data_IF_346459758361
#
_entry.id   IF_346459758361
#
_cell.length_a   1.000
_cell.length_b   1.000
_cell.length_c   1.000
_cell.angle_alpha   90.00
_cell.angle_beta   90.00
_cell.angle_gamma   90.00
#
_symmetry.space_group_name_H-M   'P 1'
#
loop_
_entity.id
_entity.type
_entity.pdbx_description
1 polymer ?
#
# COMPACT_ATOMS: atom_id res chain seq x y z
N UNK A 1 6.99 7.21 31.16
CA UNK A 1 7.38 6.83 29.90
C UNK A 1 8.22 7.91 29.08
N UNK A 2 9.65 7.46 28.60
CA UNK A 2 10.41 8.40 28.10
C UNK A 2 10.25 9.84 27.10
N UNK A 3 9.03 9.71 26.83
CA UNK A 3 8.20 10.47 25.68
C UNK A 3 7.73 12.01 27.02
N UNK A 4 6.87 11.30 27.86
CA UNK A 4 6.43 12.07 28.79
C UNK A 4 7.87 13.16 29.63
N UNK A 5 8.75 12.31 30.11
CA UNK A 5 9.83 13.14 30.91
C UNK A 5 10.75 14.15 29.58
N UNK A 6 10.55 13.97 28.54
CA UNK A 6 10.94 15.06 27.55
C UNK A 6 9.88 16.11 27.45
N UNK A 7 8.40 16.16 27.81
CA UNK A 7 8.00 17.17 27.61
C UNK A 7 7.13 16.96 26.48
N UNK A 8 7.25 15.55 25.42
CA UNK A 8 6.53 15.15 24.17
C UNK A 8 4.98 14.65 24.98
N UNK A 9 4.03 14.86 23.65
CA UNK A 9 2.86 13.97 23.99
C UNK A 9 2.92 13.48 22.66
N UNK A 10 2.07 12.13 22.48
CA UNK A 10 1.96 11.66 20.96
C UNK A 10 0.48 11.43 21.30
N UNK A 11 -0.55 10.73 20.35
CA UNK A 11 -2.22 11.21 19.60
C UNK A 11 -2.63 10.27 21.12
N UNK A 12 -2.57 9.56 21.16
CA UNK A 12 -3.00 8.10 22.45
C UNK A 12 -2.75 9.38 23.63
N UNK A 13 -1.85 10.08 24.25
CA UNK A 13 -1.72 10.79 25.12
C UNK A 13 -2.76 11.75 25.35
N UNK A 14 -2.84 12.42 24.10
CA UNK A 14 -4.10 13.77 24.05
C UNK A 14 -5.16 12.94 24.28
N UNK A 15 -5.74 11.94 23.76
CA UNK A 15 -7.00 11.37 24.10
C UNK A 15 -7.33 11.03 25.98
N UNK A 16 -5.93 10.54 26.84
CA UNK A 16 -6.15 9.78 27.68
C UNK A 16 -5.95 11.15 28.51
N UNK A 17 -5.58 12.17 27.93
CA UNK A 17 -4.94 13.52 29.02
C UNK A 17 -7.12 13.54 28.99
N UNK A 18 -7.66 13.90 27.69
CA UNK A 18 -9.06 14.52 27.53
C UNK A 18 -9.69 13.74 28.63
N UNK A 19 -10.01 12.69 28.47
CA UNK A 19 -10.45 11.74 29.29
C UNK A 19 -10.52 11.53 30.24
N UNK A 20 -8.96 11.75 31.02
CA UNK A 20 -8.53 11.59 32.80
C UNK A 20 -9.25 13.06 33.06
N UNK A 21 -8.90 14.17 32.27
CA UNK A 21 -9.33 15.29 33.05
C UNK A 21 -11.21 15.50 33.08
N UNK A 22 -11.54 14.79 32.14
CA UNK A 22 -13.56 15.05 31.60
C UNK A 22 -14.06 13.83 33.29
N UNK A 23 -13.34 13.08 33.26
CA UNK A 23 -13.51 11.97 34.61
C UNK A 23 -12.94 12.44 35.79
N UNK A 24 -12.07 13.37 36.05
CA UNK A 24 -11.86 13.89 37.40
C UNK A 24 -12.64 15.28 37.76
N UNK A 25 -13.02 16.33 36.94
CA UNK A 25 -13.39 17.49 36.98
C UNK A 25 -14.72 16.96 36.27
N UNK A 26 -16.22 17.07 36.95
CA UNK A 26 -17.06 16.90 36.83
C UNK A 26 -17.92 18.16 36.09
N UNK A 27 -17.55 19.60 36.86
CA UNK A 27 -18.55 20.94 35.98
C UNK A 27 -17.38 20.76 34.67
N UNK A 28 -16.31 20.33 34.52
CA UNK A 28 -15.97 20.64 33.20
C UNK A 28 -16.55 19.39 32.29
N UNK A 29 -16.94 18.06 32.51
CA UNK A 29 -17.63 17.15 32.21
C UNK A 29 -18.59 17.71 31.91
N UNK A 30 -19.84 18.16 32.57
CA UNK A 30 -20.87 18.95 32.31
C UNK A 30 -21.28 19.78 31.94
N UNK A 31 -20.05 20.82 31.29
CA UNK A 31 -20.34 21.85 30.59
C UNK A 31 -19.74 21.06 29.42
N UNK A 32 -18.73 20.65 29.19
CA UNK A 32 -18.49 20.04 28.01
C UNK A 32 -19.21 18.99 26.92
N UNK A 33 -20.23 18.01 27.90
CA UNK A 33 -21.70 17.04 27.41
C UNK A 33 -22.83 18.09 27.36
N UNK A 34 -22.85 19.25 27.83
CA UNK A 34 -24.07 20.59 27.79
C UNK A 34 -24.16 21.08 26.46
N UNK A 35 -23.12 20.85 26.06
CA UNK A 35 -22.67 21.18 24.34
C UNK A 35 -23.43 20.86 23.33
N UNK A 36 -23.71 19.22 23.27
CA UNK A 36 -24.93 18.51 22.70
C UNK A 36 -25.44 17.82 23.29
N UNK A 37 -26.78 18.08 22.35
CA UNK A 37 -27.49 16.92 22.26
C UNK A 37 -27.48 15.76 22.01
N UNK A 38 -27.17 15.80 20.92
CA UNK A 38 -26.68 14.39 20.50
C UNK A 38 -25.35 13.69 19.64
N UNK A 39 -24.62 13.04 20.24
CA UNK A 39 -23.27 12.32 19.54
C UNK A 39 -23.85 11.10 18.68
N UNK A 40 -23.39 11.07 17.11
CA UNK A 40 -23.47 10.39 16.04
C UNK A 40 -22.27 9.51 16.30
N UNK A 41 -21.73 8.17 16.44
CA UNK A 41 -20.52 7.19 16.15
C UNK A 41 -20.96 6.39 14.49
N UNK A 42 -21.00 6.84 13.70
CA UNK A 42 -20.23 5.71 12.65
C UNK A 42 -18.75 4.73 12.86
N UNK A 43 -19.36 3.41 12.22
CA UNK A 43 -17.93 2.50 12.22
C UNK A 43 -17.76 1.81 13.94
N UNK A 44 -19.02 1.84 14.73
CA UNK A 44 -18.54 1.46 16.26
C UNK A 44 -17.66 0.15 16.44
N UNK A 45 -17.81 -0.61 15.60
CA UNK A 45 -16.91 -1.94 15.66
C UNK A 45 -15.58 -1.48 15.45
N UNK A 46 -15.05 -0.35 15.37
CA UNK A 46 -13.49 -0.61 15.32
C UNK A 46 -13.24 0.63 16.16
N UNK A 47 -13.79 1.36 17.05
CA UNK A 47 -13.60 1.76 18.60
C UNK A 47 -12.54 1.19 19.54
N UNK A 48 -11.81 1.81 20.10
CA UNK A 48 -10.61 0.71 20.76
C UNK A 48 -11.20 1.50 22.26
N UNK A 49 -10.69 0.91 23.62
CA UNK A 49 -11.25 1.11 24.86
C UNK A 49 -11.02 2.59 24.97
N UNK A 50 -9.56 3.25 24.46
CA UNK A 50 -9.26 4.61 24.88
C UNK A 50 -10.35 5.62 24.41
N UNK A 51 -10.69 5.15 22.91
CA UNK A 51 -11.92 6.47 22.13
C UNK A 51 -13.44 6.14 23.34
N UNK A 52 -13.66 4.95 23.62
CA UNK A 52 -14.56 4.25 24.77
C UNK A 52 -14.49 5.42 25.94
N UNK A 53 -13.40 4.94 26.42
CA UNK A 53 -13.46 5.93 27.86
C UNK A 53 -13.54 8.04 27.69
N UNK A 54 -13.42 8.03 26.73
CA UNK A 54 -13.71 9.48 26.02
C UNK A 54 -15.24 9.61 25.50
N UNK A 55 -15.55 8.47 24.80
CA UNK A 55 -17.34 8.58 24.50
C UNK A 55 -17.87 8.69 25.95
N UNK A 56 -17.79 7.44 26.93
CA UNK A 56 -18.42 7.42 27.98
C UNK A 56 -18.53 9.10 28.68
N UNK A 57 -17.07 9.91 28.76
CA UNK A 57 -16.99 11.13 29.36
C UNK A 57 -18.88 11.94 28.89
N UNK A 58 -18.90 11.80 27.65
CA UNK A 58 -19.70 12.81 27.01
C UNK A 58 -21.45 11.83 27.33
N UNK A 59 -21.57 11.11 27.72
CA UNK A 59 -22.89 10.23 27.87
C UNK A 59 -24.20 11.14 28.57
N UNK A 60 -23.47 11.21 29.59
CA UNK A 60 -24.26 12.41 30.64
C UNK A 60 -25.09 12.78 30.66
N UNK A 61 -24.98 13.69 29.81
CA UNK A 61 -26.38 14.81 29.15
C UNK A 61 -26.78 14.77 27.84
N UNK A 62 -26.44 13.49 27.04
CA UNK A 62 -26.64 13.63 25.43
C UNK A 62 -26.74 11.86 24.95
N UNK A 63 -27.92 12.06 24.12
CA UNK A 63 -28.43 10.99 23.32
C UNK A 63 -27.16 10.14 22.41
N UNK A 64 -26.81 9.40 22.08
CA UNK A 64 -26.07 8.43 21.30
C UNK A 64 -26.47 7.80 20.77
N UNK A 65 -26.41 7.84 19.55
CA UNK A 65 -26.87 7.02 18.41
C UNK A 65 -25.06 6.72 17.43
N UNK A 66 -25.51 5.08 17.79
CA UNK A 66 -24.17 4.49 16.37
C UNK A 66 -24.43 3.81 16.06
N UNK A 67 -23.94 3.22 14.83
CA UNK A 67 -23.71 2.63 13.70
C UNK A 67 -22.48 1.48 13.28
N UNK A 68 -22.81 0.87 13.34
CA UNK A 68 -22.03 -0.28 13.20
C UNK A 68 -22.06 -1.81 12.15
N UNK A 69 -21.05 -2.35 11.86
CA UNK A 69 -21.23 -4.21 11.51
C UNK A 69 -20.08 -4.78 12.40
N UNK A 70 -20.83 -5.72 13.15
CA UNK A 70 -19.57 -6.48 13.82
C UNK A 70 -19.07 -6.77 12.73
N UNK A 71 -19.04 -7.89 11.57
CA UNK A 71 -18.92 -8.34 10.81
C UNK A 71 -17.41 -7.91 9.67
N UNK A 72 -17.54 -6.34 10.01
CA UNK A 72 -16.40 -5.44 9.60
C UNK A 72 -15.58 -4.92 10.50
N UNK A 73 -15.80 -5.64 11.76
CA UNK A 73 -14.23 -5.20 12.64
C UNK A 73 -12.77 -6.30 12.15
N UNK A 74 -12.34 -5.32 11.37
CA UNK A 74 -10.43 -5.62 10.82
C UNK A 74 -9.47 -5.04 11.26
N UNK A 75 -9.88 -3.66 12.61
CA UNK A 75 -8.95 -2.95 12.62
C UNK A 75 -8.27 -3.44 14.12
N UNK A 76 -8.34 -5.31 14.56
CA UNK A 76 -8.20 -5.52 15.79
C UNK A 76 -6.37 -5.29 16.53
N UNK A 77 -5.73 -5.37 15.38
CA UNK A 77 -4.24 -4.91 15.28
C UNK A 77 -4.29 -3.55 15.43
N UNK A 78 -5.43 -2.39 15.16
CA UNK A 78 -4.90 -1.04 15.92
C UNK A 78 -5.73 -0.90 17.05
N UNK A 79 -5.94 -1.91 18.32
CA UNK A 79 -6.51 -1.73 19.37
C UNK A 79 -8.23 -1.56 19.26
N UNK A 80 -8.36 -2.15 18.20
CA UNK A 80 -10.41 -2.40 17.92
C UNK A 80 -10.57 -3.32 18.87
N UNK A 81 -11.60 -2.92 19.68
CA UNK A 81 -12.20 -4.20 20.58
C UNK A 81 -13.38 -4.75 20.02
N UNK A 82 -13.29 -5.70 18.94
CA UNK A 82 -14.45 -6.66 18.85
C UNK A 82 -15.97 -6.28 19.46
N UNK A 83 -15.52 -6.82 20.99
CA UNK A 83 -16.47 -6.94 21.81
C UNK A 83 -17.15 -5.19 22.34
N UNK A 84 -16.75 -4.51 21.52
CA UNK A 84 -17.22 -3.51 21.65
C UNK A 84 -19.04 -2.90 21.17
N UNK A 85 -18.93 -3.71 20.57
CA UNK A 85 -20.23 -3.19 19.44
C UNK A 85 -21.17 -4.39 20.10
N UNK A 86 -20.95 -5.76 20.51
CA UNK A 86 -21.67 -6.13 21.22
C UNK A 86 -22.13 -6.29 22.72
N UNK A 87 -20.70 -5.16 23.09
CA UNK A 87 -21.04 -5.01 24.45
C UNK A 87 -22.10 -3.55 25.03
N UNK A 88 -22.56 -2.68 23.79
CA UNK A 88 -23.02 -1.75 23.46
C UNK A 88 -24.32 -1.43 24.31
N UNK A 89 -25.25 -2.25 24.65
CA UNK A 89 -26.47 -2.40 25.60
C UNK A 89 -26.33 -2.67 27.05
N UNK A 90 -25.48 -3.41 26.92
CA UNK A 90 -24.55 -3.17 28.44
C UNK A 90 -24.21 -1.96 29.00
N UNK A 91 -23.38 -1.26 28.21
CA UNK A 91 -22.49 -0.15 28.66
C UNK A 91 -23.63 1.50 28.42
N UNK A 92 -24.73 1.28 27.55
CA UNK A 92 -25.47 2.33 27.52
C UNK A 92 -26.91 1.69 27.88
N UNK A 93 -27.55 1.95 29.08
CA UNK A 93 -28.51 1.84 29.75
C UNK A 93 -30.02 2.39 28.91
N UNK A 94 -30.98 1.42 28.78
CA UNK A 94 -32.28 1.85 27.69
C UNK A 94 -31.87 2.01 26.31
N UNK A 95 -30.85 1.61 25.75
CA UNK A 95 -30.61 1.18 24.02
C UNK A 95 -30.82 0.31 23.70
N UNK A 96 -31.88 0.87 22.29
CA UNK A 96 -32.50 0.01 21.64
C UNK A 96 -31.61 -0.33 20.22
N UNK A 97 -31.55 -1.31 19.75
CA UNK A 97 -31.33 -2.19 18.97
C UNK A 97 -31.77 -2.59 17.27
N UNK A 98 -31.57 -1.85 16.57
CA UNK A 98 -32.19 -2.07 15.10
C UNK A 98 -30.86 -2.76 14.48
N UNK A 99 -31.71 -3.39 13.46
CA UNK A 99 -30.71 -4.36 12.17
C UNK A 99 -31.01 -3.58 10.83
N UNK A 100 -30.26 -3.12 9.71
CA UNK A 100 -30.46 -2.95 8.75
C UNK A 100 -30.02 -4.40 8.07
N UNK A 101 -30.84 -5.30 7.19
CA UNK A 101 -30.48 -6.19 6.80
C UNK A 101 -30.79 -6.26 5.34
N UNK A 102 -31.18 -5.27 4.62
CA UNK A 102 -31.24 -5.05 3.40
C UNK A 102 -29.99 -4.40 2.95
N UNK A 103 -30.08 -5.54 2.02
CA UNK A 103 -28.53 -4.88 1.21
C UNK A 103 -28.57 -4.30 -0.26
N UNK A 104 -28.27 -3.01 -0.74
CA UNK A 104 -28.41 -2.79 -1.70
C UNK A 104 -27.52 -2.35 -2.73
N UNK A 105 -25.76 -3.26 -2.21
CA UNK A 105 -24.88 -3.04 -2.81
C UNK A 105 -24.60 -4.71 -3.64
N UNK A 106 -24.87 -5.62 -3.35
CA UNK A 106 -24.45 -6.65 -3.15
C UNK A 106 -25.25 -7.77 -4.14
N UNK A 107 -25.27 -8.82 -4.75
CA UNK A 107 -26.09 -10.02 -4.90
C UNK A 107 -26.13 -10.98 -4.21
N UNK A 108 -27.47 -11.50 -4.26
CA UNK A 108 -27.85 -12.81 -3.14
C UNK A 108 -26.61 -13.74 -3.12
N UNK A 109 -26.39 -14.41 -4.10
CA UNK A 109 -24.98 -15.25 -3.65
C UNK A 109 -23.79 -14.69 -3.05
N UNK A 110 -23.41 -13.72 -3.12
CA UNK A 110 -22.17 -12.85 -2.49
C UNK A 110 -23.01 -12.79 -0.82
N UNK A 111 -23.93 -12.34 -0.43
CA UNK A 111 -24.54 -12.62 0.08
C UNK A 111 -24.74 -13.65 1.18
N UNK A 112 -25.09 -14.60 0.64
CA UNK A 112 -25.40 -16.18 1.01
C UNK A 112 -24.06 -16.50 1.91
N UNK A 113 -22.68 -16.53 0.95
CA UNK A 113 -21.30 -16.36 1.40
C UNK A 113 -21.03 -15.80 2.49
N UNK A 114 -21.40 -14.59 2.57
CA UNK A 114 -21.42 -13.19 3.91
C UNK A 114 -22.06 -14.03 5.17
N UNK A 115 -23.44 -14.43 5.05
CA UNK A 115 -24.60 -14.85 6.11
C UNK A 115 -23.84 -16.61 6.33
N UNK A 116 -23.63 -17.51 5.75
CA UNK A 116 -22.48 -18.74 5.89
C UNK A 116 -21.19 -18.43 6.65
N UNK A 117 -20.41 -17.21 6.27
CA UNK A 117 -19.06 -16.78 7.14
C UNK A 117 -19.68 -16.87 8.47
N UNK A 118 -20.66 -15.31 8.77
CA UNK A 118 -21.41 -15.34 9.65
C UNK A 118 -22.05 -16.06 10.81
N UNK A 119 -22.63 -16.78 10.27
CA UNK A 119 -23.13 -18.12 11.22
C UNK A 119 -21.57 -19.14 11.73
N UNK A 120 -20.75 -19.08 11.32
CA UNK A 120 -19.53 -19.23 11.77
C UNK A 120 -19.15 -19.29 13.10
N UNK A 121 -18.95 -17.63 13.12
CA UNK A 121 -18.61 -16.66 14.06
C UNK A 121 -19.51 -16.62 15.11
N UNK A 122 -18.65 -17.07 16.35
CA UNK A 122 -19.12 -18.12 18.07
C UNK A 122 -20.09 -16.38 18.60
N UNK A 123 -19.35 -15.08 18.10
CA UNK A 123 -20.03 -13.90 18.47
C UNK A 123 -20.78 -12.76 17.09
N UNK A 124 -21.91 -12.73 17.51
CA UNK A 124 -22.62 -12.20 16.50
C UNK A 124 -23.69 -11.47 16.60
N UNK A 125 -24.04 -10.33 16.32
CA UNK A 125 -25.85 -10.16 16.16
C UNK A 125 -26.52 -11.44 15.07
N UNK A 126 -27.84 -11.60 15.48
CA UNK A 126 -28.53 -12.47 14.52
C UNK A 126 -29.38 -11.45 13.89
N UNK A 127 -28.85 -11.64 12.36
CA UNK A 127 -29.18 -10.86 11.23
C UNK A 127 -28.74 -11.68 10.19
N UNK A 128 -29.85 -11.47 9.21
CA UNK A 128 -29.12 -11.99 7.65
C UNK A 128 -29.79 -11.42 6.57
N UNK A 129 -28.97 -11.11 6.02
CA UNK A 129 -28.85 -9.85 4.33
C UNK A 129 -29.35 -10.60 3.50
N UNK A 130 -30.01 -9.10 2.57
CA UNK A 130 -30.73 -10.19 1.88
C UNK A 130 -30.62 -9.06 0.99
N UNK A 131 -30.55 -9.61 -0.48
CA UNK A 131 -30.13 -8.00 -1.66
C UNK A 131 -31.09 -7.45 -1.67
N UNK A 132 -31.08 -6.28 -2.22
CA UNK A 132 -32.13 -5.57 -2.86
C UNK A 132 -32.17 -5.91 -4.80
N UNK A 133 -30.92 -6.21 -5.14
CA UNK A 133 -30.20 -6.46 -6.71
C UNK A 133 -31.53 -7.56 -6.97
N UNK A 134 -31.15 -8.86 -6.50
CA UNK A 134 -31.68 -9.65 -6.56
C UNK A 134 -30.64 -10.67 -7.07
N UNK A 135 -30.93 -11.95 -7.68
CA UNK A 135 -29.36 -12.93 -8.15
C UNK A 135 -28.41 -12.41 -8.74
N UNK A 136 -27.36 -12.96 -8.80
CA UNK A 136 -26.25 -12.51 -9.83
C UNK A 136 -25.33 -14.13 -9.79
N UNK A 137 -24.04 -13.67 -9.72
CA UNK A 137 -22.95 -14.54 -10.21
C UNK A 137 -22.23 -15.25 -9.01
N UNK A 138 -22.61 -16.54 -8.76
CA UNK A 138 -21.73 -17.05 -8.04
C UNK A 138 -20.11 -16.95 -7.60
N UNK A 139 -19.61 -16.78 -6.21
CA UNK A 139 -18.49 -16.29 -5.71
C UNK A 139 -17.73 -17.52 -6.00
N UNK A 140 -16.37 -17.48 -6.74
CA UNK A 140 -15.74 -18.35 -7.30
C UNK A 140 -13.99 -18.57 -6.14
N UNK A 141 -14.15 -19.50 -5.86
CA UNK A 141 -12.82 -20.47 -5.40
C UNK A 141 -11.82 -21.23 -6.25
N UNK A 142 -10.88 -20.55 -6.62
CA UNK A 142 -9.53 -21.10 -7.21
C UNK A 142 -8.58 -21.18 -6.35
N UNK A 143 -7.74 -22.61 -6.09
CA UNK A 143 -6.51 -22.98 -5.89
C UNK A 143 -5.46 -23.32 -6.78
N UNK A 144 -4.52 -22.57 -6.19
CA UNK A 144 -3.55 -22.71 -7.63
C UNK A 144 -2.30 -23.04 -6.52
N UNK A 145 -1.15 -23.39 -7.14
CA UNK A 145 0.00 -23.53 -6.40
C UNK A 145 0.87 -22.91 -6.08
N UNK A 146 0.87 -21.60 -6.55
CA UNK A 146 1.19 -20.46 -6.00
C UNK A 146 1.47 -19.27 -6.27
N UNK A 147 1.90 -17.95 -6.21
CA UNK A 147 1.52 -16.65 -5.81
C UNK A 147 1.40 -16.13 -7.53
N UNK A 148 2.42 -17.08 -8.75
CA UNK A 148 2.54 -16.54 -9.91
C UNK A 148 1.55 -16.79 -10.56
N UNK A 149 0.47 -18.06 -10.13
CA UNK A 149 -0.41 -19.20 -11.11
C UNK A 149 -1.70 -18.23 -10.57
N UNK A 150 -1.78 -17.63 -8.85
CA UNK A 150 -2.57 -17.10 -8.75
C UNK A 150 -2.68 -15.61 -9.43
N UNK A 151 -1.21 -14.91 -9.80
CA UNK A 151 -1.43 -13.35 -10.68
C UNK A 151 -2.02 -13.85 -12.50
N UNK A 152 -1.32 -14.93 -12.79
CA UNK A 152 -2.15 -14.88 -14.04
C UNK A 152 -3.36 -15.35 -13.98
N UNK A 153 -3.80 -15.83 -13.41
CA UNK A 153 -5.32 -16.73 -12.95
C UNK A 153 -6.29 -15.40 -13.04
N UNK A 154 -6.08 -14.40 -12.02
CA UNK A 154 -6.41 -13.12 -12.06
C UNK A 154 -6.67 -12.45 -13.08
N UNK A 155 -5.39 -11.99 -13.81
CA UNK A 155 -5.05 -11.19 -14.99
C UNK A 155 -5.65 -11.52 -15.94
N UNK A 156 -5.74 -13.14 -16.55
CA UNK A 156 -6.50 -13.41 -17.71
C UNK A 156 -8.14 -13.26 -17.14
N UNK A 157 -8.72 -13.72 -15.84
CA UNK A 157 -9.88 -13.01 -15.90
C UNK A 157 -10.38 -11.82 -16.07
N UNK A 158 -9.42 -11.11 -15.71
CA UNK A 158 -9.79 -9.62 -16.01
C UNK A 158 -9.82 -9.49 -17.56
N UNK A 159 -8.67 -9.63 -18.27
CA UNK A 159 -8.75 -9.69 -19.67
C UNK A 159 -9.84 -10.52 -20.50
N UNK A 160 -10.11 -11.42 -20.32
CA UNK A 160 -11.62 -12.19 -20.57
C UNK A 160 -12.55 -11.26 -20.00
N UNK A 161 -13.18 -11.21 -19.09
CA UNK A 161 -13.92 -9.85 -18.79
C UNK A 161 -14.02 -8.66 -19.54
N UNK A 162 -12.83 -7.99 -19.60
CA UNK A 162 -13.07 -6.69 -20.59
C UNK A 162 -13.33 -7.65 -22.05
N UNK A 163 -12.80 -8.85 -22.50
CA UNK A 163 -13.06 -9.05 -23.42
C UNK A 163 -14.54 -9.14 -24.26
N UNK A 164 -14.98 -9.92 -23.25
CA UNK A 164 -16.63 -9.24 -23.01
C UNK A 164 -17.37 -8.18 -22.89
N UNK A 165 -16.34 -7.06 -22.69
CA UNK A 165 -17.29 -5.58 -22.75
C UNK A 165 -17.16 -5.02 -21.34
N UNK A 166 -16.68 -5.39 -20.30
CA UNK A 166 -16.81 -5.22 -18.81
C UNK A 166 -15.33 -3.96 -19.23
N UNK A 167 -15.28 -2.57 -18.69
CA UNK A 167 -14.48 -1.77 -18.74
C UNK A 167 -13.23 -2.33 -17.10
N UNK A 168 -12.02 -1.92 -17.45
CA UNK A 168 -11.05 -2.75 -16.12
C UNK A 168 -11.34 -1.71 -14.97
N UNK A 169 -12.08 -0.19 -15.45
CA UNK A 169 -12.51 -0.01 -13.60
C UNK A 169 -13.54 -0.71 -13.17
N UNK A 170 -14.18 -1.43 -13.54
CA UNK A 170 -15.13 -2.64 -13.09
C UNK A 170 -14.57 -3.77 -12.30
N UNK A 171 -13.50 -3.74 -12.26
CA UNK A 171 -12.70 -4.58 -11.23
C UNK A 171 -11.79 -3.97 -10.21
N UNK A 172 -11.83 -4.80 -9.07
CA UNK A 172 -10.87 -4.59 -7.85
C UNK A 172 -10.35 -5.85 -7.61
N UNK A 173 -9.15 -4.99 -6.98
CA UNK A 173 -8.54 -6.78 -6.67
C UNK A 173 -8.10 -5.92 -4.75
N UNK A 174 -8.47 -7.28 -4.25
CA UNK A 174 -8.21 -6.89 -2.85
C UNK A 174 -7.30 -8.48 -2.13
N UNK A 175 -6.10 -7.41 -1.31
CA UNK A 175 -5.32 -7.87 -1.10
C UNK A 175 -5.38 -8.09 0.58
N UNK A 176 -4.40 -9.16 1.38
CA UNK A 176 -3.64 -9.04 2.84
C UNK A 176 -3.02 -8.17 3.06
N UNK A 177 -2.18 -7.67 1.98
CA UNK A 177 -1.11 -6.80 2.28
C UNK A 177 -0.64 -6.24 1.11
N UNK A 178 0.30 -4.96 0.78
CA UNK A 178 0.73 -4.92 -0.62
C UNK A 178 1.57 -5.51 -1.33
N UNK A 179 2.30 -5.98 0.06
CA UNK A 179 3.11 -7.16 -0.45
C UNK A 179 2.58 -8.17 -1.53
N UNK A 180 1.74 -9.18 -1.11
CA UNK A 180 0.71 -10.00 -1.76
C UNK A 180 0.45 -10.05 -3.03
N UNK A 181 0.02 -8.37 -2.95
CA UNK A 181 -0.50 -8.05 -4.44
C UNK A 181 0.49 -7.62 -5.44
N UNK A 182 2.11 -7.98 -4.99
CA UNK A 182 3.12 -7.37 -5.87
C UNK A 182 3.01 -8.08 -7.08
N UNK A 183 3.23 -9.31 -7.24
CA UNK A 183 3.07 -10.55 -7.94
C UNK A 183 1.99 -10.22 -8.75
N UNK A 184 0.72 -9.69 -8.83
CA UNK A 184 -0.01 -9.36 -9.51
C UNK A 184 -0.05 -7.81 -10.31
N UNK A 185 0.82 -7.10 -9.61
CA UNK A 185 0.74 -5.59 -9.81
C UNK A 185 2.18 -6.38 -11.49
N UNK A 186 3.07 -6.71 -10.81
CA UNK A 186 3.88 -7.79 -11.90
C UNK A 186 3.32 -8.04 -12.88
N UNK A 187 2.51 -8.92 -12.91
CA UNK A 187 1.61 -9.68 -14.11
C UNK A 187 0.82 -8.53 -14.71
N UNK A 188 0.14 -7.54 -14.15
CA UNK A 188 -0.30 -6.17 -14.70
C UNK A 188 0.33 -5.20 -15.81
N UNK A 189 2.03 -4.88 -15.36
CA UNK A 189 2.82 -4.76 -16.06
C UNK A 189 3.33 -5.06 -16.91
N UNK A 190 3.45 -6.23 -16.73
CA UNK A 190 3.60 -7.29 -18.43
C UNK A 190 2.64 -7.32 -19.28
N UNK A 191 1.35 -7.66 -18.59
CA UNK A 191 0.44 -7.65 -20.10
C UNK A 191 -0.06 -6.12 -20.18
N UNK A 192 0.07 -5.32 -20.13
CA UNK A 192 0.17 -3.29 -20.40
C UNK A 192 -1.57 -3.36 -19.56
N UNK A 193 -1.71 -4.04 -18.85
CA UNK A 193 -3.03 -3.95 -18.13
C UNK A 193 -3.15 -2.45 -17.05
N UNK A 194 -4.15 -1.85 -17.26
CA UNK A 194 -3.91 -0.25 -16.49
C UNK A 194 -4.42 -0.48 -15.15
N UNK A 195 -3.56 -0.32 -14.36
CA UNK A 195 -4.02 -0.39 -12.57
C UNK A 195 -3.61 1.19 -11.70
N UNK A 196 -3.79 1.03 -10.87
CA UNK A 196 -4.03 2.04 -9.72
C UNK A 196 -3.96 1.19 -8.30
N UNK A 197 -2.79 1.65 -7.21
CA UNK A 197 -2.56 1.15 -6.31
C UNK A 197 -3.22 1.81 -5.11
N UNK A 198 -4.04 1.59 -4.33
CA UNK A 198 -4.58 2.50 -2.98
C UNK A 198 -3.99 1.97 -1.70
N UNK A 199 -3.70 3.23 -1.10
CA UNK A 199 -3.28 2.78 0.71
C UNK A 199 -1.84 2.38 0.18
N UNK A 200 -1.06 2.30 -0.54
CA UNK A 200 0.32 2.21 -0.93
C UNK A 200 1.19 2.77 -1.69
N UNK A 201 2.37 1.77 -2.23
CA UNK A 201 3.41 2.67 -3.04
C UNK A 201 3.52 1.71 -4.15
N UNK A 202 3.40 1.93 -5.67
CA UNK A 202 3.61 0.90 -6.56
C UNK A 202 5.14 -0.18 -6.79
N UNK A 203 4.94 -1.13 -6.98
CA UNK A 203 6.25 -1.83 -7.37
C UNK A 203 7.47 -0.63 -7.95
N UNK A 204 6.87 -0.07 -8.59
CA UNK A 204 8.17 1.16 -9.72
C UNK A 204 8.15 2.06 -8.65
N UNK A 205 7.71 2.89 -8.12
CA UNK A 205 7.77 3.66 -7.08
C UNK A 205 8.44 3.85 -5.91
N UNK A 206 8.18 2.20 -5.49
CA UNK A 206 9.34 1.51 -3.95
C UNK A 206 10.46 2.50 -3.98
N UNK A 207 10.60 3.37 -3.15
CA UNK A 207 12.04 3.81 -3.02
C UNK A 207 13.89 2.59 -3.19
N UNK A 208 13.60 1.53 -2.65
CA UNK A 208 14.37 0.64 -3.19
C UNK A 208 14.60 0.37 -4.54
N UNK A 209 13.51 -0.23 -5.10
CA UNK A 209 13.44 -0.43 -6.76
C UNK A 209 13.85 0.84 -7.47
N UNK A 210 13.58 1.50 -7.18
CA UNK A 210 13.91 2.72 -7.53
C UNK A 210 15.56 3.32 -7.55
N UNK A 211 16.50 2.36 -6.44
CA UNK A 211 17.78 2.88 -6.12
C UNK A 211 18.29 1.74 -6.60
N UNK A 212 17.96 0.42 -7.36
CA UNK A 212 17.91 -0.48 -8.10
C UNK A 212 18.31 -0.31 -9.63
N UNK A 213 17.01 0.38 -9.97
CA UNK A 213 16.88 0.88 -11.31
C UNK A 213 17.54 2.14 -12.16
N UNK A 214 18.04 2.86 -10.92
CA UNK A 214 18.66 3.82 -11.21
C UNK A 214 20.03 3.40 -11.97
N UNK A 215 20.75 2.56 -11.25
CA UNK A 215 21.84 1.81 -12.08
C UNK A 215 21.58 1.47 -13.58
N UNK A 216 20.11 1.07 -13.81
CA UNK A 216 19.91 0.36 -15.57
C UNK A 216 19.26 1.34 -16.27
N UNK A 217 19.16 2.30 -15.26
CA UNK A 217 18.59 4.00 -16.19
C UNK A 217 20.24 4.91 -16.61
N UNK A 218 21.37 4.69 -15.93
CA UNK A 218 22.42 5.12 -16.32
C UNK A 218 22.74 4.27 -18.04
N UNK A 219 22.52 2.88 -17.70
CA UNK A 219 22.82 2.29 -18.94
C UNK A 219 21.79 2.60 -20.07
N UNK A 220 20.46 2.82 -20.04
CA UNK A 220 20.40 3.05 -20.79
C UNK A 220 20.36 4.57 -21.38
N UNK A 221 20.56 5.47 -20.61
CA UNK A 221 20.73 6.86 -20.52
C UNK A 221 21.79 7.50 -19.95
N UNK A 222 23.04 7.46 -20.16
CA UNK A 222 24.28 7.92 -19.37
C UNK A 222 23.77 9.28 -19.08
N UNK A 223 22.71 10.21 -19.58
CA UNK A 223 22.92 11.90 -19.75
C UNK A 223 21.42 11.65 -18.67
N UNK A 224 21.47 10.88 -18.07
CA UNK A 224 19.81 10.49 -17.18
C UNK A 224 20.94 11.26 -15.69
N UNK A 225 20.63 12.69 -15.31
CA UNK A 225 21.26 13.36 -14.36
C UNK A 225 20.27 12.71 -13.01
N UNK A 226 19.43 12.47 -12.82
CA UNK A 226 18.19 11.95 -11.60
C UNK A 226 18.94 10.33 -11.16
N UNK A 227 19.16 9.73 -12.26
CA UNK A 227 19.59 8.60 -11.95
C UNK A 227 20.86 8.42 -11.79
N UNK A 228 21.81 8.95 -11.83
CA UNK A 228 23.50 9.09 -11.41
C UNK A 228 23.12 9.76 -10.11
N UNK A 229 22.35 10.94 -9.74
CA UNK A 229 22.34 11.50 -8.74
C UNK A 229 21.63 10.25 -7.45
N UNK A 230 20.68 9.62 -7.69
CA UNK A 230 20.61 8.32 -6.78
C UNK A 230 21.46 7.93 -6.70
N UNK A 231 21.94 6.83 -7.73
CA UNK A 231 23.28 6.11 -7.82
C UNK A 231 24.26 6.21 -7.06
N UNK A 232 24.88 7.59 -7.11
CA UNK A 232 26.20 8.22 -6.64
C UNK A 232 25.73 8.23 -4.78
N UNK A 233 24.65 8.92 -4.72
CA UNK A 233 24.07 8.68 -3.08
C UNK A 233 24.00 7.75 -2.55
N UNK A 234 24.02 6.39 -2.70
CA UNK A 234 23.68 5.48 -2.25
C UNK A 234 25.53 4.84 -1.87
N UNK A 235 26.10 5.43 -1.79
CA UNK A 235 27.80 5.11 -1.65
C UNK A 235 27.61 6.23 -0.46
N UNK A 236 28.74 5.16 0.53
CA UNK A 236 29.20 6.06 1.45
C UNK A 236 30.25 7.21 1.28
N UNK A 237 29.63 8.24 1.73
CA UNK A 237 30.57 9.50 1.87
C UNK A 237 30.21 10.49 0.61
N UNK A 238 28.91 9.79 -0.16
CA UNK A 238 28.74 10.66 -1.31
C UNK A 238 27.26 11.36 -0.80
N UNK A 239 27.65 12.89 -1.00
CA UNK A 239 26.48 13.66 -0.50
C UNK A 239 25.80 14.02 -2.04
N UNK A 240 24.83 14.79 -1.90
CA UNK A 240 24.29 15.53 -2.76
C UNK A 240 25.24 16.54 -3.31
N UNK A 241 25.93 17.51 -2.99
CA UNK A 241 26.69 18.44 -2.98
C UNK A 241 27.86 17.88 -3.99
N UNK A 242 28.95 16.46 -3.67
CA UNK A 242 29.63 15.88 -4.04
C UNK A 242 29.20 14.85 -5.79
N UNK A 243 28.14 14.85 -5.27
CA UNK A 243 27.39 13.56 -6.73
C UNK A 243 27.38 14.77 -7.48
N UNK A 244 26.46 15.85 -7.24
CA UNK A 244 26.18 17.12 -8.31
C UNK A 244 27.91 17.41 -9.21
N UNK A 245 28.67 17.85 -7.90
CA UNK A 245 30.04 18.05 -8.60
C UNK A 245 30.65 16.72 -10.22
N UNK A 246 30.32 15.61 -9.54
CA UNK A 246 30.70 14.36 -10.57
C UNK A 246 29.75 14.86 -11.51
N UNK A 247 28.33 14.69 -11.39
CA UNK A 247 27.39 14.88 -12.49
C UNK A 247 27.91 16.30 -13.56
N UNK A 248 28.20 17.32 -12.77
CA UNK A 248 28.40 18.09 -13.85
C UNK A 248 29.83 17.97 -14.83
N UNK A 249 30.93 16.93 -14.43
CA UNK A 249 31.68 16.73 -14.88
C UNK A 249 31.03 15.69 -15.94
N UNK A 250 30.21 15.19 -15.90
CA UNK A 250 30.15 13.73 -16.76
C UNK A 250 29.27 14.34 -18.25
N UNK A 251 28.84 15.87 -18.04
CA UNK A 251 27.86 16.56 -18.74
C UNK A 251 28.91 16.70 -19.88
N UNK A 252 30.58 17.03 -19.94
CA UNK A 252 31.32 17.23 -20.87
C UNK A 252 31.84 15.87 -21.37
N UNK A 253 31.66 14.56 -20.96
CA UNK A 253 31.81 13.45 -21.71
C UNK A 253 30.81 12.71 -23.00
N UNK A 254 31.28 12.10 -24.14
CA UNK A 254 30.93 11.70 -25.11
C UNK A 254 30.17 10.08 -24.83
N UNK A 255 30.75 9.48 -23.95
CA UNK A 255 30.18 7.93 -23.72
C UNK A 255 30.34 7.70 -22.37
N UNK A 256 29.35 6.54 -22.21
CA UNK A 256 29.46 5.77 -21.05
C UNK A 256 30.37 5.87 -20.07
N UNK A 257 31.38 4.60 -21.28
CA UNK A 257 32.41 4.55 -20.92
C UNK A 257 33.32 5.90 -20.07
N UNK A 258 33.51 6.66 -20.64
CA UNK A 258 34.04 8.22 -19.73
C UNK A 258 33.48 8.46 -18.63
N UNK A 259 32.00 8.19 -18.65
CA UNK A 259 31.58 8.65 -16.69
C UNK A 259 31.25 7.66 -16.08
N UNK A 260 31.54 6.34 -16.77
CA UNK A 260 31.87 5.24 -15.81
C UNK A 260 33.52 5.47 -15.01
N UNK A 261 34.28 5.99 -15.91
CA UNK A 261 35.99 5.79 -15.99
C UNK A 261 36.08 7.01 -14.86
N UNK A 262 34.99 8.52 -15.03
CA UNK A 262 34.99 9.31 -13.71
C UNK A 262 34.79 9.10 -12.63
N UNK A 263 33.58 8.35 -12.30
CA UNK A 263 32.98 7.59 -11.23
C UNK A 263 34.42 7.28 -10.27
N UNK A 264 35.62 6.61 -11.17
CA UNK A 264 36.33 5.68 -10.55
C UNK A 264 37.54 6.60 -10.18
N UNK A 265 37.95 8.06 -11.26
CA UNK A 265 38.23 8.97 -10.98
C UNK A 265 38.17 10.18 -9.72
N UNK A 266 37.09 9.85 -8.90
CA UNK A 266 36.25 10.60 -8.18
C UNK A 266 36.61 10.65 -5.99
N UNK A 267 37.62 9.92 -6.18
CA UNK A 267 37.86 10.03 -4.98
C UNK A 267 36.53 9.01 -3.91
N UNK A 268 35.94 8.73 -4.74
CA UNK A 268 35.13 7.78 -3.84
C UNK A 268 35.98 7.18 -2.74
N UNK A 269 35.25 6.55 -1.84
CA UNK A 269 35.88 5.47 -0.39
C UNK A 269 36.00 4.19 -1.14
N UNK A 270 35.14 3.93 -1.79
CA UNK A 270 34.88 2.47 -2.60
C UNK A 270 34.59 2.56 -4.30
N UNK A 271 35.59 2.00 -4.78
CA UNK A 271 35.50 1.35 -5.89
C UNK A 271 34.35 0.61 -5.99
N UNK A 272 33.65 0.07 -5.19
CA UNK A 272 32.69 -0.96 -5.55
C UNK A 272 31.39 -0.18 -6.80
N UNK A 273 31.34 1.44 -6.68
CA UNK A 273 30.31 1.67 -7.28
C UNK A 273 30.57 1.59 -9.18
N UNK A 274 31.94 1.88 -9.23
CA UNK A 274 32.71 1.82 -10.73
C UNK A 274 32.36 0.37 -11.07
N UNK A 275 32.82 -0.46 -10.15
CA UNK A 275 33.25 -1.77 -10.27
C UNK A 275 31.60 -2.80 -10.42
N UNK A 276 30.48 -1.96 -10.02
CA UNK A 276 29.10 -2.86 -10.42
C UNK A 276 28.61 -1.91 -11.50
N UNK A 277 28.76 -0.41 -12.16
CA UNK A 277 28.57 -0.45 -13.67
C UNK A 277 29.37 -0.87 -14.72
N UNK A 278 30.69 -1.09 -14.48
CA UNK A 278 31.71 -1.80 -15.00
C UNK A 278 30.92 -3.46 -15.39
N UNK A 279 30.46 -4.29 -14.72
CA UNK A 279 30.15 -4.94 -14.60
C UNK A 279 28.29 -5.71 -15.19
N UNK A 280 27.74 -4.34 -15.14
CA UNK A 280 26.72 -4.76 -15.62
C UNK A 280 25.99 -3.93 -16.89
N UNK A 281 27.41 -3.01 -17.35
CA UNK A 281 27.28 -2.54 -19.10
C UNK A 281 27.45 -3.69 -20.06
N UNK A 282 28.06 -5.26 -19.50
CA UNK A 282 27.89 -6.03 -20.09
C UNK A 282 27.01 -6.86 -20.65
N UNK A 283 26.10 -6.56 -19.89
CA UNK A 283 24.49 -7.62 -19.48
C UNK A 283 23.09 -6.77 -20.33
N UNK A 284 23.89 -5.66 -21.64
CA UNK A 284 22.44 -4.91 -21.85
C UNK A 284 21.68 -5.93 -22.39
N UNK A 285 21.80 -6.95 -23.03
CA UNK A 285 20.69 -8.01 -23.43
C UNK A 285 19.84 -8.94 -22.52
N UNK A 286 20.06 -8.44 -21.26
CA UNK A 286 20.03 -9.43 -19.63
C UNK A 286 19.92 -8.54 -18.64
N UNK A 287 18.23 -7.94 -18.62
CA UNK A 287 18.15 -7.14 -17.55
C UNK A 287 17.35 -7.59 -16.81
N UNK A 288 17.65 -8.88 -16.69
CA UNK A 288 17.35 -9.47 -15.12
C UNK A 288 18.21 -10.13 -14.51
N UNK A 289 19.63 -10.47 -15.27
CA UNK A 289 20.45 -10.88 -14.49
C UNK A 289 21.05 -9.34 -14.07
N UNK A 290 21.05 -8.29 -14.73
CA UNK A 290 21.83 -6.92 -14.43
C UNK A 290 21.13 -6.44 -12.56
N UNK A 291 19.93 -7.12 -12.65
CA UNK A 291 18.76 -7.00 -11.29
C UNK A 291 19.95 -8.00 -10.46
N UNK A 292 19.63 -8.93 -10.46
CA UNK A 292 20.70 -10.00 -9.60
C UNK A 292 21.96 -9.35 -9.32
N UNK A 293 22.57 -8.95 -10.00
CA UNK A 293 24.24 -8.35 -9.85
C UNK A 293 24.05 -7.29 -8.96
N UNK A 294 23.29 -6.45 -9.50
CA UNK A 294 22.84 -4.68 -8.66
C UNK A 294 22.42 -5.13 -7.11
N UNK A 295 21.18 -5.96 -7.07
CA UNK A 295 20.75 -6.22 -5.42
C UNK A 295 21.88 -6.91 -5.00
N UNK A 296 22.52 -7.78 -5.54
CA UNK A 296 23.62 -8.85 -4.72
C UNK A 296 25.01 -7.50 -4.38
N UNK A 297 25.05 -6.78 -4.63
CA UNK A 297 26.46 -5.92 -4.90
C UNK A 297 25.88 -4.88 -4.16
N UNK A 298 24.44 -4.37 -3.60
CA UNK A 298 23.89 -3.17 -3.14
C UNK A 298 23.16 -3.94 -1.92
N UNK A 299 23.41 -5.11 -1.74
CA UNK A 299 22.86 -5.61 -0.51
C UNK A 299 22.98 -5.23 0.93
N UNK A 300 24.30 -4.98 0.84
CA UNK A 300 24.44 -4.52 2.46
C UNK A 300 24.31 -2.88 2.56
N UNK A 301 24.23 -2.21 1.59
CA UNK A 301 23.96 -0.81 1.36
C UNK A 301 22.46 -0.36 1.72
N UNK A 302 21.76 -1.56 0.72
CA UNK A 302 20.31 -1.47 1.19
C UNK A 302 19.67 -2.09 2.26
N UNK A 303 20.33 -3.49 3.02
CA UNK A 303 19.92 -3.20 4.65
C UNK A 303 20.26 -2.39 5.60
N UNK A 304 21.08 -1.40 5.61
CA UNK A 304 21.37 0.17 6.16
C UNK A 304 20.49 0.81 5.73
N UNK A 305 20.02 1.62 4.36
CA UNK A 305 19.26 2.28 4.32
C UNK A 305 17.41 1.94 4.27
N UNK A 306 17.57 0.70 4.25
CA UNK A 306 15.58 0.50 4.04
C UNK A 306 15.36 -0.49 5.46
N UNK A 307 14.62 -0.75 6.29
CA UNK A 307 13.80 -1.18 7.21
C UNK A 307 12.78 -1.95 6.26
N UNK A 308 13.32 -3.55 7.00
CA UNK A 308 12.30 -4.45 6.45
C UNK A 308 13.31 -4.92 5.31
N UNK A 309 14.56 -5.36 5.14
CA UNK A 309 15.11 -5.26 4.08
C UNK A 309 14.93 -6.73 3.07
N UNK A 310 15.03 -7.84 3.35
CA UNK A 310 14.43 -9.01 3.48
C UNK A 310 13.30 -8.73 2.50
N UNK A 311 12.43 -8.43 3.46
CA UNK A 311 11.36 -8.90 2.84
C UNK A 311 10.94 -7.47 1.63
N UNK A 312 11.70 -6.69 1.52
CA UNK A 312 11.77 -5.81 0.28
C UNK A 312 12.65 -6.35 -0.81
N UNK A 313 13.57 -7.24 -0.26
CA UNK A 313 14.33 -8.00 -1.55
C UNK A 313 13.52 -8.69 -2.32
N UNK A 314 12.56 -9.67 -1.44
CA UNK A 314 10.98 -9.96 -2.65
C UNK A 314 11.00 -9.20 -3.83
N UNK A 315 10.81 -7.93 -3.58
CA UNK A 315 9.98 -7.23 -4.81
C UNK A 315 11.04 -7.41 -6.09
N UNK A 316 12.27 -7.50 -5.85
CA UNK A 316 13.37 -7.71 -7.19
C UNK A 316 12.52 -9.39 -7.88
N UNK A 317 12.02 -10.12 -7.37
CA UNK A 317 11.58 -11.53 -7.69
C UNK A 317 10.91 -10.97 -8.70
N UNK A 318 9.90 -10.07 -8.91
CA UNK A 318 8.33 -9.81 -9.53
C UNK A 318 9.12 -8.40 -10.80
N UNK A 319 9.98 -7.76 -10.16
CA UNK A 319 10.60 -7.14 -10.96
C UNK A 319 11.59 -7.69 -12.38
N UNK A 320 12.41 -8.89 -11.98
CA UNK A 320 13.18 -10.09 -12.68
C UNK A 320 11.86 -10.29 -13.92
N UNK A 321 10.81 -10.70 -13.56
CA UNK A 321 9.86 -11.06 -13.82
C UNK A 321 9.55 -10.65 -15.42
N UNK A 322 9.33 -9.00 -14.67
CA UNK A 322 8.97 -7.85 -15.45
C UNK A 322 10.30 -7.85 -17.18
N UNK A 323 11.64 -7.88 -16.16
CA UNK A 323 12.66 -7.33 -16.82
C UNK A 323 12.31 -8.64 -17.51
N UNK A 324 12.85 -9.85 -17.70
CA UNK A 324 12.56 -11.08 -18.52
C UNK A 324 12.38 -11.17 -19.79
N UNK A 325 10.94 -10.21 -19.93
CA UNK A 325 10.28 -9.77 -21.34
C UNK A 325 10.87 -8.65 -21.88
N UNK A 326 11.25 -8.13 -21.68
CA UNK A 326 12.60 -7.28 -22.43
C UNK A 326 13.59 -7.71 -22.97
N UNK A 327 13.49 -7.33 -24.32
CA UNK A 327 14.97 -7.64 -25.07
C UNK A 327 16.57 -6.75 -24.82
N UNK A 328 16.50 -5.88 -23.99
CA UNK A 328 17.23 -4.98 -23.59
C UNK A 328 17.30 -3.98 -22.42
N UNK A 329 17.79 -4.02 -21.33
CA UNK A 329 18.06 -2.75 -20.01
C UNK A 329 17.28 -1.34 -20.84
N UNK A 330 17.76 -0.97 -22.43
CA UNK A 330 17.06 0.46 -23.02
C UNK A 330 15.70 -0.02 -22.95
N UNK A 331 15.22 -1.25 -23.66
CA UNK A 331 13.26 -1.38 -23.92
C UNK A 331 13.08 -2.09 -22.25
N UNK A 332 13.61 -1.94 -21.19
CA UNK A 332 13.33 -2.36 -20.03
C UNK A 332 12.77 -0.87 -19.57
N UNK A 333 13.60 -0.19 -19.17
CA UNK A 333 13.75 1.05 -18.80
C UNK A 333 12.61 2.02 -19.58
N UNK A 334 12.46 1.87 -21.08
CA UNK A 334 11.62 2.83 -22.10
C UNK A 334 10.50 2.43 -21.52
N UNK A 335 10.16 1.04 -21.74
CA UNK A 335 8.75 0.24 -21.52
C UNK A 335 7.91 0.18 -20.14
N UNK A 336 8.92 -0.36 -19.32
CA UNK A 336 8.08 -0.74 -18.07
C UNK A 336 8.68 0.45 -17.03
N UNK A 337 9.57 1.34 -17.29
CA UNK A 337 10.43 2.17 -16.07
C UNK A 337 9.64 3.97 -16.56
N UNK A 338 9.72 4.38 -17.57
CA UNK A 338 9.65 5.53 -17.96
C UNK A 338 7.86 5.68 -18.92
N UNK A 339 7.49 5.27 -19.09
CA UNK A 339 6.57 4.53 -19.87
C UNK A 339 5.65 3.80 -19.26
N UNK A 340 5.62 3.63 -17.87
CA UNK A 340 4.63 2.64 -17.24
C UNK A 340 3.01 3.01 -17.25
N UNK A 341 2.47 1.88 -18.01
CA UNK A 341 0.67 2.49 -18.10
C UNK A 341 0.60 2.66 -16.83
N UNK A 342 1.25 2.37 -15.57
CA UNK A 342 1.26 3.58 -13.89
C UNK A 342 1.39 5.01 -13.73
N UNK A 343 2.20 4.86 -14.98
CA UNK A 343 2.72 6.54 -14.60
C UNK A 343 1.53 7.66 -14.98
N UNK A 344 0.91 6.53 -16.24
CA UNK A 344 -0.17 7.12 -17.10
C UNK A 344 -1.35 7.91 -16.00
N UNK A 345 -1.79 6.97 -14.96
CA UNK A 345 -2.60 6.90 -14.09
C UNK A 345 -2.55 8.23 -13.03
N UNK A 346 -1.34 9.13 -12.65
CA UNK A 346 -1.27 9.99 -12.04
C UNK A 346 -1.35 10.99 -13.02
N UNK A 347 -0.66 11.08 -14.38
CA UNK A 347 -1.02 12.61 -15.03
C UNK A 347 -2.34 12.79 -15.29
N UNK A 348 -3.43 11.91 -15.13
CA UNK A 348 -4.87 11.27 -16.04
C UNK A 348 -5.98 11.63 -14.74
N UNK A 349 -5.70 12.08 -13.47
CA UNK A 349 -6.04 12.60 -12.64
C UNK A 349 -7.11 13.50 -13.00
N UNK A 350 -6.92 14.03 -14.15
CA UNK A 350 -7.82 15.41 -14.91
C UNK A 350 -8.19 14.84 -16.55
N UNK A 351 -8.32 13.64 -16.92
CA UNK A 351 -8.81 13.47 -18.22
C UNK A 351 -10.31 12.09 -17.61
N UNK A 352 -11.07 12.41 -17.75
CA UNK A 352 -12.45 11.57 -18.33
C UNK A 352 -12.35 10.59 -18.06
N UNK A 353 -11.41 9.51 -19.15
CA UNK A 353 -10.80 7.99 -19.32
C UNK A 353 -10.69 7.38 -18.17
N UNK A 354 -11.17 6.84 -17.06
CA UNK A 354 -10.26 6.44 -15.88
C UNK A 354 -10.67 5.25 -15.94
N UNK A 355 -10.04 4.45 -17.16
CA UNK A 355 -10.71 3.03 -17.17
C UNK A 355 -9.26 2.19 -16.75
N UNK A 356 -9.70 1.85 -15.07
CA UNK A 356 -8.02 0.93 -14.85
C UNK A 356 -8.22 0.38 -13.35
N UNK A 357 -7.72 -0.82 -13.33
CA UNK A 357 -8.14 -1.69 -11.91
C UNK A 357 -7.53 -0.97 -10.94
N UNK A 358 -8.63 -1.26 -9.94
CA UNK A 358 -8.01 -0.76 -8.67
C UNK A 358 -7.51 -2.11 -7.55
N UNK A 359 -6.09 -2.04 -7.46
CA UNK A 359 -5.32 -2.92 -6.48
C UNK A 359 -5.79 -2.11 -4.80
N UNK A 360 -5.92 -2.86 -3.65
CA UNK A 360 -6.36 -2.30 -2.23
C UNK A 360 -5.44 -3.37 -1.63
N UNK A 361 -5.62 -2.68 -0.25
CA UNK A 361 -5.72 -3.90 0.63
C UNK A 361 -7.08 -4.12 1.46
N UNK A 362 -7.69 -5.09 1.43
CA UNK A 362 -8.83 -5.22 2.35
C UNK A 362 -9.05 -3.82 3.32
N UNK A 363 -8.37 -3.27 3.91
CA UNK A 363 -7.63 -2.27 4.88
C UNK A 363 -8.19 -1.05 4.87
N UNK A 364 -7.01 -0.62 3.72
CA UNK A 364 -7.61 0.44 2.39
C UNK A 364 -8.51 0.48 1.80
N UNK A 365 -9.29 -0.51 1.80
CA UNK A 365 -10.68 -0.13 0.95
C UNK A 365 -11.56 -0.21 1.88
N UNK A 366 -11.43 -0.19 2.86
CA UNK A 366 -12.73 -0.03 4.34
C UNK A 366 -12.44 1.30 4.23
N UNK A 367 -13.63 1.78 4.26
CA UNK A 367 -14.29 3.21 4.54
C UNK A 367 -14.29 4.49 3.74
#
# INVERSE_FOLDING_TARGET
LPICSRRYIDYDDMLMAVASVLKQNKELQEYVSSQYHHILIDEMQDTNPLQWMLIESFMNNCHLFCVGDDAQSIYAFRGADFKSIHSFVDRVPNSEVYKLEENYRSTQEILDLSNWLLDESPLKYDKHLFAHRGNGQKPIMQFVNNEWEEAEFVTDDIEKNVADGKHYRDHMILSRSVYAARKIEAACISKKIPYIVFGGTTLMRSAHVRDVVSALRILANFRDELAWMRYLMLWQGVGEVSASKIIEKMFSYASLGECIDAVKSAKLRDHAAHELLQKICTLEKRPDAAIDIIVSELDGIMARKHENWDARKKDFTALKIVAKRADSISTFITEYILDPVAELSNVLEKREDNDRIVISTIHSAKG
#
